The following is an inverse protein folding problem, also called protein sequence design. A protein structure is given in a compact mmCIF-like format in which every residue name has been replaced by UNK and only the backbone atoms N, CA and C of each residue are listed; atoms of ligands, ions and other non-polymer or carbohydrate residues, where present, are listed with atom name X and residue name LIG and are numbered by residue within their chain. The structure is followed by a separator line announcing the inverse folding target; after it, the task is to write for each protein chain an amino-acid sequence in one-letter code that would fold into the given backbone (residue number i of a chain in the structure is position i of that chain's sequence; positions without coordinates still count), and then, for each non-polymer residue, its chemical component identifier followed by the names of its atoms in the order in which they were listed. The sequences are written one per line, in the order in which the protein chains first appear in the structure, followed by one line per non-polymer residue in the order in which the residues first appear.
data_IF_398049911161
#
_entry.id   IF_398049911161
#
_cell.length_a   1.000
_cell.length_b   1.000
_cell.length_c   1.000
_cell.angle_alpha   90.00
_cell.angle_beta   90.00
_cell.angle_gamma   90.00
#
_symmetry.space_group_name_H-M   'P 1'
#
loop_
_entity.id
_entity.type
_entity.pdbx_description
1 polymer ?
#
# COMPACT_ATOMS: atom_id res chain seq x y z
N UNK A 1 -31.95 16.65 -39.72
CA UNK A 1 -32.01 17.29 -39.08
C UNK A 1 -31.45 17.93 -39.84
N UNK A 2 -31.49 19.74 -39.30
CA UNK A 2 -31.10 21.09 -39.90
C UNK A 2 -29.51 21.32 -40.10
N UNK A 3 -29.39 21.49 -41.04
CA UNK A 3 -27.73 21.99 -40.83
C UNK A 3 -27.09 22.31 -39.42
N UNK A 4 -28.34 23.61 -39.06
CA UNK A 4 -28.09 24.30 -37.65
C UNK A 4 -27.90 22.97 -36.43
N UNK A 5 -28.46 22.09 -36.61
CA UNK A 5 -28.70 21.03 -35.65
C UNK A 5 -27.56 20.43 -35.80
N UNK A 6 -26.90 19.49 -36.85
CA UNK A 6 -25.57 19.18 -37.13
C UNK A 6 -24.86 19.83 -36.58
N UNK A 7 -24.11 20.91 -36.56
CA UNK A 7 -23.24 22.04 -36.20
C UNK A 7 -23.28 22.20 -34.65
N UNK A 8 -24.26 22.20 -33.99
CA UNK A 8 -24.65 22.08 -33.03
C UNK A 8 -24.67 20.51 -32.17
N UNK A 9 -24.56 19.60 -32.67
CA UNK A 9 -24.31 17.99 -32.21
C UNK A 9 -22.82 18.29 -31.83
N UNK A 10 -21.98 18.86 -33.07
CA UNK A 10 -20.58 18.54 -33.75
C UNK A 10 -20.06 19.01 -32.34
N UNK A 11 -20.23 20.67 -32.19
CA UNK A 11 -19.88 21.03 -31.24
C UNK A 11 -19.85 20.99 -29.67
N UNK A 12 -21.12 20.20 -29.59
CA UNK A 12 -21.48 19.66 -28.10
C UNK A 12 -20.38 18.64 -27.83
N UNK A 13 -20.45 17.08 -28.95
CA UNK A 13 -19.46 16.56 -28.90
C UNK A 13 -17.88 16.77 -29.01
N UNK A 14 -17.35 17.70 -29.22
CA UNK A 14 -15.94 18.47 -29.18
C UNK A 14 -15.48 18.98 -27.98
N UNK A 15 -16.96 19.86 -27.15
CA UNK A 15 -16.87 19.83 -26.04
C UNK A 15 -16.50 18.99 -24.96
N UNK A 16 -17.50 18.06 -25.12
CA UNK A 16 -17.30 16.72 -24.32
C UNK A 16 -15.91 16.16 -23.98
N UNK A 17 -15.39 15.62 -25.62
CA UNK A 17 -14.02 15.28 -25.69
C UNK A 17 -13.09 16.64 -25.32
N UNK A 18 -12.98 17.39 -25.25
CA UNK A 18 -12.25 18.51 -24.54
C UNK A 18 -12.51 18.66 -23.28
N UNK A 19 -13.44 18.39 -22.54
CA UNK A 19 -13.68 18.27 -20.78
C UNK A 19 -13.12 17.29 -20.29
N UNK A 20 -13.32 15.66 -21.13
CA UNK A 20 -12.60 14.57 -20.79
C UNK A 20 -11.09 14.39 -20.61
N UNK A 21 -10.74 14.69 -21.86
CA UNK A 21 -9.21 15.10 -22.10
C UNK A 21 -8.33 16.61 -21.37
N UNK A 22 -9.19 17.25 -20.85
CA UNK A 22 -8.36 17.98 -19.73
C UNK A 22 -8.82 18.21 -18.47
N UNK A 23 -9.25 16.85 -18.20
CA UNK A 23 -10.43 16.80 -16.78
C UNK A 23 -8.98 16.41 -15.77
N UNK A 24 -9.48 17.81 -14.46
CA UNK A 24 -8.30 17.61 -13.79
C UNK A 24 -8.31 16.78 -12.67
N UNK A 25 -7.12 15.79 -12.58
CA UNK A 25 -6.83 14.96 -11.63
C UNK A 25 -6.76 15.39 -10.13
N UNK A 26 -7.25 16.90 -9.97
CA UNK A 26 -7.94 16.61 -8.25
C UNK A 26 -9.43 16.34 -8.06
N UNK A 27 -9.99 16.38 -9.71
CA UNK A 27 -11.29 16.26 -9.06
C UNK A 27 -11.64 15.19 -9.24
N UNK A 28 -10.87 14.56 -9.94
CA UNK A 28 -11.00 12.90 -10.18
C UNK A 28 -10.70 12.46 -8.76
N UNK A 29 -9.51 12.54 -8.58
CA UNK A 29 -9.82 12.03 -7.44
C UNK A 29 -10.40 12.68 -5.86
N UNK A 30 -10.78 13.42 -5.84
CA UNK A 30 -12.29 13.70 -4.77
C UNK A 30 -13.38 12.98 -5.11
N UNK A 31 -13.79 13.14 -6.31
CA UNK A 31 -14.84 12.22 -6.67
C UNK A 31 -14.67 10.72 -6.33
N UNK A 32 -13.35 10.05 -6.59
CA UNK A 32 -13.07 8.30 -6.73
C UNK A 32 -13.07 7.88 -5.44
N UNK A 33 -13.45 8.66 -3.69
CA UNK A 33 -13.32 8.37 -2.61
C UNK A 33 -11.61 8.10 -2.51
N UNK A 34 -10.42 8.79 -3.06
CA UNK A 34 -9.26 8.36 -2.82
C UNK A 34 -8.98 8.92 -1.46
N UNK A 35 -9.53 9.95 -1.36
CA UNK A 35 -9.14 10.58 0.24
C UNK A 35 -9.35 9.77 1.43
N UNK A 36 -11.16 8.98 1.24
CA UNK A 36 -11.45 8.70 1.98
C UNK A 36 -10.60 7.28 2.79
N UNK A 37 -9.92 6.85 1.16
CA UNK A 37 -9.08 5.52 1.27
C UNK A 37 -7.82 5.98 2.13
N UNK A 38 -7.33 7.35 2.42
CA UNK A 38 -6.35 7.58 2.96
C UNK A 38 -5.20 8.30 1.95
N UNK A 39 -5.90 8.62 0.28
CA UNK A 39 -4.65 9.40 -0.41
C UNK A 39 -4.47 10.75 0.20
N UNK A 40 -3.16 11.36 0.54
CA UNK A 40 -3.40 12.86 0.49
C UNK A 40 -1.91 13.24 -0.27
N UNK A 41 -1.85 14.59 -0.60
CA UNK A 41 -1.20 15.14 -1.25
C UNK A 41 -0.64 16.67 -0.78
N UNK A 42 -0.04 17.32 -0.98
CA UNK A 42 -0.10 18.85 -0.52
C UNK A 42 -0.38 19.58 -1.70
N UNK A 43 -0.12 19.16 -2.93
CA UNK A 43 -0.50 19.67 -5.10
C UNK A 43 -0.55 18.85 -5.38
N UNK A 44 -1.89 18.90 -5.92
CA UNK A 44 -2.03 18.12 -7.34
C UNK A 44 -2.37 18.49 -8.90
N UNK A 45 -0.98 18.26 -9.38
CA UNK A 45 -1.19 18.98 -10.74
C UNK A 45 -1.32 17.73 -12.23
N UNK A 46 -1.74 18.72 -13.31
CA UNK A 46 -2.02 18.14 -14.60
C UNK A 46 -3.57 17.34 -14.68
N UNK A 47 -4.11 16.91 -15.53
CA UNK A 47 -5.25 16.05 -15.84
C UNK A 47 -4.98 14.89 -15.42
N UNK A 48 -6.36 13.72 -15.72
CA UNK A 48 -6.34 12.75 -14.94
C UNK A 48 -5.28 11.69 -15.91
N UNK A 49 -5.21 12.80 -17.16
CA UNK A 49 -4.04 11.36 -18.29
C UNK A 49 -2.14 11.69 -17.97
N UNK A 50 -2.17 12.40 -16.98
CA UNK A 50 -0.65 13.27 -16.77
C UNK A 50 -0.54 13.51 -15.44
N UNK A 51 -0.84 13.35 -14.46
CA UNK A 51 -1.29 13.78 -13.16
C UNK A 51 0.12 13.68 -12.51
N UNK A 52 0.51 14.69 -11.11
CA UNK A 52 1.18 14.45 -10.38
C UNK A 52 0.89 15.15 -8.94
N UNK A 53 1.25 13.86 -8.21
CA UNK A 53 0.84 14.45 -6.54
C UNK A 53 1.85 15.23 -5.93
N UNK A 54 2.45 15.83 -5.42
CA UNK A 54 3.39 16.65 -4.89
C UNK A 54 3.15 16.36 -3.50
N UNK A 55 4.16 15.40 -3.09
CA UNK A 55 4.57 15.35 -1.38
C UNK A 55 3.20 14.20 -0.80
N UNK A 56 3.23 13.19 -1.96
CA UNK A 56 1.62 12.48 -1.41
C UNK A 56 1.94 11.59 -0.59
N UNK A 57 0.92 10.99 0.14
CA UNK A 57 0.60 10.24 1.55
C UNK A 57 -0.12 9.60 1.22
N UNK A 58 -0.57 7.90 1.65
CA UNK A 58 -1.54 6.89 1.41
C UNK A 58 -1.34 6.48 3.09
N UNK A 59 -2.42 7.32 4.25
CA UNK A 59 -2.44 6.75 5.26
C UNK A 59 -0.58 7.44 6.01
N UNK A 60 -0.50 6.46 6.89
CA UNK A 60 1.08 6.66 7.54
C UNK A 60 2.13 6.52 6.35
N UNK A 61 1.83 5.94 5.24
CA UNK A 61 2.81 5.52 4.10
C UNK A 61 3.34 7.24 3.35
N UNK A 62 4.97 7.79 3.37
CA UNK A 62 5.32 8.91 2.85
C UNK A 62 5.38 8.44 1.42
N UNK A 63 4.35 9.00 0.45
CA UNK A 63 4.88 8.46 -0.76
C UNK A 63 5.72 9.50 -1.71
N UNK A 64 5.97 11.06 -1.31
CA UNK A 64 6.78 11.76 -1.94
C UNK A 64 6.13 11.93 -3.75
N UNK A 65 6.71 12.35 -4.28
CA UNK A 65 6.50 12.97 -5.72
C UNK A 65 6.06 12.01 -6.37
N UNK A 66 4.69 11.57 -6.57
CA UNK A 66 4.24 10.38 -7.69
C UNK A 66 3.71 10.78 -8.98
N UNK A 67 3.79 10.40 -9.73
CA UNK A 67 3.30 10.20 -11.12
C UNK A 67 2.16 9.50 -11.38
N UNK A 68 0.94 9.73 -11.67
CA UNK A 68 -0.12 8.91 -11.85
C UNK A 68 -1.35 9.32 -12.97
N UNK A 69 -1.45 8.46 -13.97
CA UNK A 69 -2.31 8.34 -15.04
C UNK A 69 -3.71 7.19 -15.09
N UNK A 70 -4.67 7.76 -15.80
CA UNK A 70 -6.13 6.76 -15.70
C UNK A 70 -5.78 6.36 -16.44
N UNK A 71 -5.82 4.72 -17.52
CA UNK A 71 -5.45 4.04 -17.97
C UNK A 71 -6.85 4.29 -18.67
N UNK A 72 -6.35 4.40 -20.34
CA UNK A 72 -7.34 4.59 -21.46
C UNK A 72 -7.82 3.18 -21.56
N UNK A 73 -7.11 2.06 -21.53
CA UNK A 73 -8.14 0.77 -21.92
C UNK A 73 -8.78 0.42 -20.77
N UNK A 74 -8.39 0.62 -19.36
CA UNK A 74 -9.32 0.14 -17.94
C UNK A 74 -10.44 0.67 -18.47
N UNK A 75 -10.18 1.90 -18.75
CA UNK A 75 -11.81 2.60 -19.61
C UNK A 75 -12.80 2.35 -20.07
N UNK A 76 -12.13 2.01 -21.03
CA UNK A 76 -13.11 1.07 -22.10
C UNK A 76 -13.34 -0.52 -22.02
N UNK A 77 -12.91 -1.07 -20.86
CA UNK A 77 -13.43 -2.21 -20.35
C UNK A 77 -14.56 -1.78 -18.90
N UNK A 78 -14.63 -0.59 -18.58
CA UNK A 78 -15.67 0.09 -17.82
C UNK A 78 -14.82 -0.20 -16.59
N UNK A 79 -13.46 -0.18 -16.56
CA UNK A 79 -12.87 -0.01 -14.73
C UNK A 79 -12.32 0.83 -15.12
N UNK A 80 -11.41 1.63 -13.86
CA UNK A 80 -11.07 2.53 -12.75
C UNK A 80 -9.62 2.10 -12.72
N UNK A 81 -9.04 2.68 -13.10
CA UNK A 81 -7.48 2.22 -13.02
C UNK A 81 -6.39 3.52 -13.58
N UNK A 82 -5.64 4.02 -12.42
CA UNK A 82 -4.73 4.67 -12.12
C UNK A 82 -3.27 3.86 -12.11
N UNK A 83 -2.43 3.98 -13.24
CA UNK A 83 -0.93 3.44 -13.27
C UNK A 83 -0.63 4.61 -12.12
N UNK A 84 0.52 4.29 -11.47
CA UNK A 84 1.07 5.76 -10.58
C UNK A 84 2.75 4.53 -10.84
N UNK A 85 3.70 6.25 -10.79
CA UNK A 85 5.27 5.90 -10.54
C UNK A 85 5.61 6.63 -9.53
N UNK A 86 7.06 6.46 -8.94
CA UNK A 86 7.73 7.47 -8.29
C UNK A 86 9.44 7.17 -8.59
N UNK A 87 10.02 7.93 -9.44
CA UNK A 87 11.56 7.84 -9.58
C UNK A 87 11.89 8.71 -8.65
N UNK A 88 11.49 9.50 -7.84
CA UNK A 88 12.37 9.63 -6.96
C UNK A 88 13.49 9.02 -5.91
N UNK A 89 15.19 9.19 -6.42
CA UNK A 89 16.06 8.61 -5.66
C UNK A 89 16.10 8.59 -4.51
N UNK A 90 15.73 9.39 -3.68
CA UNK A 90 15.84 9.47 -1.87
C UNK A 90 15.21 8.32 -1.25
N UNK A 91 13.81 8.38 -1.72
CA UNK A 91 12.57 7.23 -1.55
C UNK A 91 12.87 6.06 -1.90
N UNK A 92 13.52 6.00 -3.06
CA UNK A 92 13.40 4.79 -3.87
C UNK A 92 12.38 4.85 -5.02
N UNK A 93 12.45 3.84 -6.08
CA UNK A 93 11.51 3.83 -7.24
C UNK A 93 10.05 2.72 -6.64
N UNK A 94 8.85 3.17 -6.81
CA UNK A 94 8.23 2.66 -6.19
C UNK A 94 6.74 2.20 -7.66
N UNK A 95 6.38 1.80 -7.97
CA UNK A 95 5.21 1.94 -9.10
C UNK A 95 4.27 0.57 -8.64
N UNK A 96 3.13 0.80 -9.92
CA UNK A 96 2.13 -0.10 -9.92
C UNK A 96 0.90 0.66 -10.07
N UNK A 97 0.21 -0.51 -10.17
CA UNK A 97 -1.57 0.12 -10.29
C UNK A 97 -2.56 0.32 -9.13
N UNK A 98 -3.63 0.94 -9.25
CA UNK A 98 -4.55 1.30 -8.20
C UNK A 98 -6.01 1.27 -8.55
N UNK A 99 -6.80 0.64 -8.26
CA UNK A 99 -8.10 0.33 -8.46
C UNK A 99 -8.81 1.03 -7.99
N UNK A 100 -9.94 1.52 -8.48
CA UNK A 100 -11.09 2.62 -7.63
C UNK A 100 -12.50 1.71 -7.91
N UNK A 101 -12.30 0.74 -9.33
CA UNK A 101 -13.59 -0.07 -9.18
C UNK A 101 -13.47 -1.03 -7.87
N UNK A 102 -14.82 -1.80 -7.52
CA UNK A 102 -15.19 -2.92 -7.13
C UNK A 102 -14.57 -4.22 -8.03
N UNK A 103 -13.54 -5.23 -7.70
CA UNK A 103 -12.87 -4.98 -6.48
C UNK A 103 -11.72 -3.80 -6.29
N UNK A 104 -11.72 -3.41 -5.12
CA UNK A 104 -10.31 -2.21 -4.99
C UNK A 104 -9.42 -2.57 -4.47
N UNK A 105 -8.32 -1.68 -4.67
CA UNK A 105 -6.73 -1.81 -4.31
C UNK A 105 -5.71 -1.60 -5.35
N UNK A 106 -4.61 -2.33 -4.98
CA UNK A 106 -3.80 -2.26 -5.79
C UNK A 106 -3.06 -3.67 -6.39
N UNK A 107 -2.35 -3.28 -7.54
CA UNK A 107 -1.49 -4.78 -8.29
C UNK A 107 -0.64 -3.98 -8.80
N UNK A 108 0.30 -5.49 -8.94
CA UNK A 108 1.90 -5.02 -9.84
C UNK A 108 2.86 -4.21 -8.96
N UNK A 109 2.96 -3.79 -7.47
CA UNK A 109 3.19 -3.03 -6.71
C UNK A 109 5.09 -3.60 -6.74
N UNK A 110 5.85 -2.65 -7.21
CA UNK A 110 6.91 -3.11 -7.04
C UNK A 110 7.83 -2.07 -7.13
N UNK A 111 8.85 -2.19 -6.00
CA UNK A 111 9.65 -1.05 -5.15
C UNK A 111 10.09 -0.65 -3.52
N UNK A 112 10.08 0.49 -3.23
CA UNK A 112 10.03 0.54 -1.83
C UNK A 112 9.35 1.54 -1.39
N UNK A 113 8.84 1.97 -0.07
CA UNK A 113 8.46 2.72 0.52
C UNK A 113 9.08 2.69 2.28
N UNK A 114 8.96 3.97 2.77
CA UNK A 114 9.30 3.38 4.06
C UNK A 114 8.08 4.01 5.01
N UNK A 115 7.81 3.73 6.25
CA UNK A 115 6.74 3.43 7.17
C UNK A 115 7.19 4.01 8.40
N UNK A 116 6.45 5.48 8.93
CA UNK A 116 6.42 6.97 9.81
C UNK A 116 5.66 5.71 10.57
N UNK A 117 6.85 5.46 11.95
CA UNK A 117 5.93 5.58 13.12
C UNK A 117 5.61 3.62 13.14
N UNK A 118 5.89 3.15 12.28
CA UNK A 118 5.96 1.85 12.32
C UNK A 118 4.83 1.04 12.89
N UNK A 119 4.91 -0.54 13.14
CA UNK A 119 3.31 -0.88 13.12
C UNK A 119 3.22 -1.15 15.16
N UNK A 120 2.48 -0.01 15.94
CA UNK A 120 2.57 0.35 16.82
C UNK A 120 3.68 -0.06 17.56
N UNK A 121 3.90 -0.53 18.49
CA UNK A 121 5.76 -1.09 19.49
C UNK A 121 6.48 -1.73 18.23
N UNK A 122 6.25 -2.60 17.37
CA UNK A 122 7.32 -2.93 16.20
C UNK A 122 7.96 -2.00 15.24
N UNK A 123 8.90 -1.44 15.36
CA UNK A 123 9.50 -0.13 14.24
C UNK A 123 10.02 -0.85 13.21
N UNK A 124 9.24 -1.03 12.36
CA UNK A 124 9.13 -1.21 10.85
C UNK A 124 9.62 0.49 10.18
N UNK A 125 10.77 0.25 9.54
CA UNK A 125 11.22 1.39 8.94
C UNK A 125 10.48 1.21 7.28
N UNK A 126 11.20 0.26 6.52
CA UNK A 126 11.06 0.37 5.30
C UNK A 126 10.33 -1.25 4.88
N UNK A 127 9.71 -1.04 3.63
CA UNK A 127 8.94 -1.72 2.98
C UNK A 127 9.06 -1.95 1.76
N UNK A 128 9.44 -3.16 1.15
CA UNK A 128 10.06 -3.64 -0.43
C UNK A 128 8.86 -4.59 -0.88
N UNK A 129 8.16 -4.00 -2.17
CA UNK A 129 7.29 -5.03 -2.70
C UNK A 129 8.08 -5.50 -3.81
N UNK A 130 7.51 -6.75 -4.43
CA UNK A 130 8.29 -7.34 -5.71
C UNK A 130 6.35 -8.06 -5.98
N UNK A 131 6.04 -7.36 -6.69
CA UNK A 131 4.70 -8.03 -7.80
C UNK A 131 3.74 -7.37 -6.90
N UNK A 132 3.44 -7.02 -5.75
CA UNK A 132 2.52 -7.28 -4.97
C UNK A 132 1.36 -6.79 -5.48
N UNK A 133 -0.18 -7.67 -5.41
CA UNK A 133 -1.29 -7.15 -5.74
C UNK A 133 -2.08 -7.44 -4.28
N UNK A 134 -2.85 -6.59 -4.17
CA UNK A 134 -4.11 -6.65 -2.89
C UNK A 134 -5.68 -6.44 -3.65
N UNK A 135 -6.34 -6.62 -3.27
CA UNK A 135 -7.74 -6.86 -3.96
C UNK A 135 -8.68 -7.07 -2.70
N UNK A 136 -9.94 -5.95 -2.66
CA UNK A 136 -10.38 -6.21 -2.07
C UNK A 136 -11.88 -5.91 -2.35
N UNK A 137 -13.18 -6.77 -1.86
CA UNK A 137 -14.57 -6.34 -2.12
C UNK A 137 -15.12 -4.92 -1.95
N UNK A 138 -16.00 -4.87 -1.96
CA UNK A 138 -16.61 -3.32 -1.64
C UNK A 138 -17.50 -3.51 0.24
N UNK A 139 -16.96 -4.94 0.75
CA UNK A 139 -17.14 -4.88 2.07
C UNK A 139 -15.81 -4.76 2.98
N UNK A 140 -14.65 -4.45 2.12
CA UNK A 140 -13.33 -4.65 2.59
C UNK A 140 -12.46 -5.51 2.54
N UNK A 141 -13.69 -6.64 2.30
CA UNK A 141 -12.68 -8.47 2.63
C UNK A 141 -11.38 -8.48 1.45
N UNK A 142 -10.65 -8.92 1.61
CA UNK A 142 -9.49 -9.68 0.87
C UNK A 142 -10.08 -10.63 -0.32
N UNK A 143 -9.89 -9.93 -1.65
CA UNK A 143 -10.60 -11.33 -2.83
C UNK A 143 -9.42 -11.67 -3.17
N UNK A 144 -8.74 -10.64 -3.62
CA UNK A 144 -7.15 -11.33 -4.15
C UNK A 144 -5.59 -11.20 -3.56
N UNK A 145 -4.77 -11.43 -3.18
CA UNK A 145 -3.09 -11.02 -2.51
C UNK A 145 -2.23 -11.89 -3.18
N UNK A 146 -1.46 -11.54 -3.59
CA UNK A 146 -0.05 -12.48 -4.20
C UNK A 146 0.86 -11.30 -4.00
N UNK A 147 2.04 -11.78 -4.55
CA UNK A 147 3.39 -11.19 -4.68
C UNK A 147 4.27 -11.09 -3.17
N UNK A 148 5.19 -11.07 -2.89
CA UNK A 148 6.12 -10.83 -1.79
C UNK A 148 5.86 -9.71 -1.31
N UNK A 149 6.62 -9.54 0.16
CA UNK A 149 6.96 -8.26 0.74
C UNK A 149 8.08 -8.58 1.98
N UNK A 150 8.90 -7.45 1.68
CA UNK A 150 9.64 -7.63 3.06
C UNK A 150 9.89 -6.11 3.53
N UNK A 151 10.19 -6.57 5.23
CA UNK A 151 10.28 -5.29 5.94
C UNK A 151 11.48 -5.34 6.89
N UNK A 152 11.89 -3.79 6.88
CA UNK A 152 13.28 -3.92 7.60
C UNK A 152 12.43 -3.66 8.85
N UNK A 153 12.99 -3.65 9.84
CA UNK A 153 13.38 -3.32 11.49
C UNK A 153 14.37 -2.63 11.59
N UNK A 154 14.57 -1.59 12.23
CA UNK A 154 15.46 -0.50 12.33
C UNK A 154 16.24 -0.21 13.52
N UNK A 155 15.68 -0.63 14.62
CA UNK A 155 16.09 -1.04 15.70
C UNK A 155 16.67 -2.64 16.05
N UNK A 156 18.12 -2.54 16.86
CA UNK A 156 18.32 -4.19 16.82
C UNK A 156 17.69 -4.24 18.08
N UNK A 157 17.12 -5.26 18.36
CA UNK A 157 15.95 -5.93 19.22
C UNK A 157 17.23 -7.25 20.13
N UNK A 158 17.64 -6.63 21.24
CA UNK A 158 17.91 -7.38 21.76
C UNK A 158 19.26 -8.11 21.35
N UNK A 159 19.91 -6.93 20.63
CA UNK A 159 21.09 -7.29 19.92
C UNK A 159 21.36 -8.36 18.76
N UNK A 160 20.02 -8.60 18.37
CA UNK A 160 19.41 -9.24 16.93
C UNK A 160 19.44 -7.97 15.68
N UNK A 161 20.47 -8.40 14.85
CA UNK A 161 20.69 -7.68 13.44
C UNK A 161 18.85 -8.07 12.69
N UNK A 162 17.70 -7.28 12.74
CA UNK A 162 16.92 -7.81 11.97
C UNK A 162 17.36 -6.58 10.67
N UNK A 163 18.32 -5.67 10.28
CA UNK A 163 18.45 -5.03 9.31
C UNK A 163 18.30 -5.40 7.97
N UNK A 164 18.38 -6.83 7.87
CA UNK A 164 18.52 -7.53 6.65
C UNK A 164 16.75 -8.05 6.21
N UNK A 165 15.99 -7.59 7.36
CA UNK A 165 14.80 -7.63 6.94
C UNK A 165 13.66 -9.13 7.17
N UNK A 166 12.60 -9.02 7.34
CA UNK A 166 12.25 -10.15 7.38
C UNK A 166 11.00 -10.20 6.14
N UNK A 167 11.11 -11.28 5.28
CA UNK A 167 10.41 -11.33 3.86
C UNK A 167 9.01 -12.55 3.62
N UNK A 168 8.47 -12.26 3.31
CA UNK A 168 7.47 -13.43 2.75
C UNK A 168 6.35 -13.38 1.75
N UNK A 169 5.67 -14.21 1.24
CA UNK A 169 4.47 -14.24 0.28
C UNK A 169 3.43 -13.44 1.06
N UNK A 170 2.27 -12.77 0.02
CA UNK A 170 1.24 -12.32 0.95
C UNK A 170 0.16 -12.98 0.32
N UNK A 171 -0.61 -13.52 0.86
CA UNK A 171 -2.05 -14.31 0.69
C UNK A 171 -3.45 -13.68 1.10
N UNK A 172 -4.57 -14.29 0.78
CA UNK A 172 -6.16 -13.53 1.51
C UNK A 172 -5.86 -15.32 2.65
N UNK A 173 -6.22 -14.45 3.71
CA UNK A 173 -6.82 -15.62 4.77
C UNK A 173 -8.09 -14.68 5.99
N UNK A 174 -8.65 -15.62 5.97
CA UNK A 174 -10.27 -15.20 6.90
C UNK A 174 -10.26 -14.03 6.39
N UNK A 175 -10.81 -13.69 5.02
CA UNK A 175 -11.13 -11.90 4.69
C UNK A 175 -10.14 -11.29 4.42
N UNK A 176 -8.88 -11.00 5.01
CA UNK A 176 -7.94 -10.23 5.24
C UNK A 176 -6.61 -10.72 4.58
N UNK A 177 -6.12 -9.38 4.03
CA UNK A 177 -4.68 -10.13 3.26
C UNK A 177 -3.77 -10.25 5.17
N UNK A 178 -3.16 -11.35 4.02
CA UNK A 178 -1.80 -12.01 5.35
C UNK A 178 -0.47 -12.16 4.72
N UNK A 179 0.67 -11.72 5.67
CA UNK A 179 1.81 -11.99 5.22
C UNK A 179 2.38 -12.51 6.40
N UNK A 180 3.11 -13.85 6.07
CA UNK A 180 3.58 -14.41 6.98
C UNK A 180 5.42 -14.49 6.35
N UNK A 181 6.13 -13.72 7.56
CA UNK A 181 7.63 -13.20 7.02
C UNK A 181 8.33 -13.89 8.09
N UNK A 182 9.35 -14.57 7.64
CA UNK A 182 10.65 -14.75 8.11
C UNK A 182 11.78 -13.89 7.99
N UNK A 183 12.61 -14.07 9.03
CA UNK A 183 13.64 -13.81 9.01
C UNK A 183 14.76 -14.71 8.10
N UNK A 184 16.25 -14.58 7.32
CA UNK A 184 17.07 -15.74 7.06
C UNK A 184 17.19 -17.05 7.93
N UNK A 185 17.43 -16.83 9.17
CA UNK A 185 17.62 -17.88 10.12
C UNK A 185 15.91 -18.37 10.53
N UNK A 186 15.15 -17.85 9.79
CA UNK A 186 13.59 -18.18 10.04
C UNK A 186 13.69 -18.35 12.06
N UNK A 187 14.13 -17.64 12.28
CA UNK A 187 13.95 -17.46 14.36
C UNK A 187 12.94 -16.81 14.46
N UNK A 188 12.93 -15.53 13.71
CA UNK A 188 12.00 -14.08 13.53
C UNK A 188 10.89 -14.56 12.71
N UNK A 189 9.84 -14.54 12.75
CA UNK A 189 8.80 -14.45 12.33
C UNK A 189 7.52 -12.95 12.35
N UNK A 190 7.31 -12.40 11.33
CA UNK A 190 6.06 -11.23 11.80
C UNK A 190 5.54 -11.83 10.54
N UNK A 191 3.80 -12.36 11.92
CA UNK A 191 3.03 -12.38 10.54
C UNK A 191 1.84 -10.90 10.89
N UNK A 192 1.80 -10.36 9.54
CA UNK A 192 1.37 -9.52 9.24
C UNK A 192 -0.59 -9.38 8.96
N UNK A 193 -1.54 -8.84 9.51
CA UNK A 193 -3.01 -9.24 8.74
C UNK A 193 -3.49 -8.12 8.83
N UNK A 194 -4.46 -7.75 7.66
CA UNK A 194 -4.85 -6.20 7.33
C UNK A 194 -6.34 -6.46 6.37
N UNK A 195 -7.18 -5.62 6.19
CA UNK A 195 -8.05 -5.59 5.43
C UNK A 195 -8.33 -4.43 5.30
N UNK A 196 -9.23 -4.12 4.00
CA UNK A 196 -10.08 -3.00 3.07
C UNK A 196 -10.07 -1.76 3.93
N UNK A 197 -10.46 -1.62 4.85
CA UNK A 197 -10.92 -0.69 5.97
C UNK A 197 -9.29 0.12 6.55
N UNK A 198 -8.17 -0.87 6.23
CA UNK A 198 -7.02 -0.39 7.03
C UNK A 198 -6.47 -0.93 8.39
N UNK A 199 -7.20 -1.32 8.74
CA UNK A 199 -7.51 -1.96 10.36
C UNK A 199 -6.48 -3.51 10.34
N UNK A 200 -5.51 -3.52 10.97
CA UNK A 200 -4.53 -4.77 11.20
C UNK A 200 -3.84 -5.02 12.40
N UNK A 201 -3.24 -6.28 11.90
CA UNK A 201 -2.85 -6.69 13.23
C UNK A 201 -1.20 -7.73 12.87
N UNK A 202 -0.31 -7.32 14.23
CA UNK A 202 1.14 -7.40 13.34
C UNK A 202 1.35 -8.36 14.91
N UNK A 203 1.63 -9.38 14.73
CA UNK A 203 2.50 -10.53 15.61
C UNK A 203 3.97 -10.53 15.17
N UNK A 204 4.78 -10.05 16.11
CA UNK A 204 6.38 -10.85 15.72
C UNK A 204 6.82 -11.59 16.88
N UNK A 205 7.23 -12.60 16.46
CA UNK A 205 7.79 -14.18 17.31
C UNK A 205 9.11 -14.46 16.85
N UNK A 206 9.52 -13.99 18.19
CA UNK A 206 11.42 -14.74 18.20
C UNK A 206 11.91 -15.99 18.82
N UNK A 207 12.05 -16.36 18.20
CA UNK A 207 12.89 -17.90 18.79
C UNK A 207 14.01 -17.85 18.94
N UNK A 208 13.87 -18.04 21.02
CA UNK A 208 15.07 -17.86 21.68
C UNK A 208 15.69 -19.10 22.41
N UNK A 209 16.92 -19.40 21.51
CA UNK A 209 17.73 -20.68 22.11
C UNK A 209 17.89 -20.86 23.43
N UNK A 210 17.23 -21.01 23.99
CA UNK A 210 17.17 -20.94 26.23
C UNK A 210 17.96 -19.99 26.61
N UNK A 211 18.37 -18.68 25.79
CA UNK A 211 18.83 -17.96 26.80
C UNK A 211 18.51 -16.86 27.44
N UNK A 212 18.34 -17.13 29.04
CA UNK A 212 17.72 -16.49 30.00
C UNK A 212 18.22 -14.87 30.08
N UNK A 213 19.48 -14.36 29.64
CA UNK A 213 19.46 -12.98 28.99
C UNK A 213 18.54 -12.40 28.12
N UNK A 214 18.66 -12.80 27.10
CA UNK A 214 17.80 -12.51 25.92
C UNK A 214 16.37 -12.69 26.07
N UNK A 215 15.82 -13.85 26.92
CA UNK A 215 14.47 -13.61 27.87
C UNK A 215 14.00 -12.56 28.43
N UNK A 216 14.97 -12.06 29.24
CA UNK A 216 14.79 -11.02 30.16
C UNK A 216 14.76 -9.88 29.41
N UNK A 217 15.95 -9.32 28.34
CA UNK A 217 16.40 -8.22 27.40
C UNK A 217 14.69 -8.17 26.56
N UNK A 218 14.08 -9.44 26.02
CA UNK A 218 12.94 -9.59 25.14
C UNK A 218 11.53 -8.97 25.83
N UNK A 219 11.53 -9.43 27.58
CA UNK A 219 10.24 -8.96 28.55
C UNK A 219 10.47 -8.05 28.53
N UNK A 220 11.27 -7.29 28.95
CA UNK A 220 11.36 -5.48 28.85
C UNK A 220 11.29 -4.49 27.85
N UNK A 221 10.98 -5.21 26.64
CA UNK A 221 10.73 -4.75 25.39
C UNK A 221 9.12 -5.05 24.71
N UNK A 222 8.82 -5.72 26.18
CA UNK A 222 7.27 -5.60 26.29
C UNK A 222 6.59 -7.27 25.20
N UNK A 223 7.55 -8.03 24.51
CA UNK A 223 7.68 -9.71 24.45
C UNK A 223 6.51 -10.23 25.77
N UNK A 224 6.27 -11.37 25.42
CA UNK A 224 5.61 -12.22 26.26
C UNK A 224 6.13 -13.92 25.61
N UNK A 225 6.20 -14.73 27.09
CA UNK A 225 6.31 -16.10 26.64
C UNK A 225 5.05 -16.83 25.98
N UNK A 226 5.46 -17.40 24.96
CA UNK A 226 4.35 -18.03 24.02
C UNK A 226 4.33 -19.65 23.62
N UNK A 227 4.07 -20.23 23.38
CA UNK A 227 4.29 -21.32 22.41
C UNK A 227 4.97 -21.95 21.28
N UNK A 228 5.62 -20.70 21.05
CA UNK A 228 6.80 -20.54 20.01
C UNK A 228 7.56 -19.50 20.17
N UNK A 229 8.30 -19.22 21.22
CA UNK A 229 9.30 -18.67 22.01
C UNK A 229 8.28 -16.76 22.36
N UNK A 230 8.79 -16.09 22.44
CA UNK A 230 9.09 -14.61 22.53
C UNK A 230 8.14 -13.61 21.65
N UNK A 231 7.28 -13.01 21.79
CA UNK A 231 5.69 -12.69 21.30
C UNK A 231 5.68 -11.01 21.61
N UNK A 232 5.47 -10.46 20.81
CA UNK A 232 5.25 -9.24 20.66
C UNK A 232 3.84 -8.96 19.83
N UNK A 233 2.71 -8.95 20.00
CA UNK A 233 1.85 -8.38 19.14
C UNK A 233 0.78 -6.99 19.60
N UNK A 234 0.38 -6.32 18.11
CA UNK A 234 -0.30 -4.87 18.43
C UNK A 234 -1.18 -5.10 17.06
N UNK A 235 -2.16 -4.17 17.28
CA UNK A 235 -3.45 -3.92 16.56
C UNK A 235 -3.33 -2.44 16.26
N UNK A 236 -3.74 -1.68 15.12
CA UNK A 236 -4.21 -0.69 14.88
C UNK A 236 -4.96 -0.69 13.42
N UNK A 237 -4.75 0.69 12.78
CA UNK A 237 -4.86 1.67 11.75
C UNK A 237 -4.20 2.45 11.38
N UNK A 238 -3.78 1.64 9.63
CA UNK A 238 -3.03 2.54 8.86
C UNK A 238 -3.37 4.38 8.81
#
# INVERSE_FOLDING_TARGET
MSVRQRWGVAALLLALVLIVATFPMRLALAWSGATDAGVTAREVRGSVWAGELVEARLGALPLGTVRASLSPLALLEGDTELVFSRTDPRLGALAGRLHGSNPRGVSEVNGTTTMSGGLGMIPVDTIRFEGATLRFDGAGKCTSASGRIQLAVSAPIAGLDLSRGLAGPLGCANGRVQAALASQSGMERLTLSFDGSGAYRARLAINVDRDPAMAAALATLGFKAGSGGFVLATTGRF
#
